data_IF_656195407554
#
_entry.id   IF_656195407554
#
_cell.length_a   1.000
_cell.length_b   1.000
_cell.length_c   1.000
_cell.angle_alpha   90.00
_cell.angle_beta   90.00
_cell.angle_gamma   90.00
#
_symmetry.space_group_name_H-M   'P 1'
#
loop_
_entity.id
_entity.type
_entity.pdbx_description
1 polymer ?
#
# COMPACT_ATOMS: atom_id res chain seq x y z
N UNK A 1 -10.76 -20.69 -5.05
CA UNK A 1 -11.97 -19.79 -4.60
C UNK A 1 -12.38 -18.55 -3.99
N UNK A 2 -11.11 -17.76 -4.10
CA UNK A 2 -11.01 -16.23 -4.12
C UNK A 2 -11.87 -15.17 -5.20
N UNK A 3 -10.90 -15.66 -6.24
CA UNK A 3 -11.48 -14.93 -7.87
C UNK A 3 -12.49 -15.07 -7.84
N UNK A 4 -13.45 -16.14 -7.92
CA UNK A 4 -14.54 -16.80 -8.31
C UNK A 4 -15.50 -15.09 -7.35
N UNK A 5 -15.59 -14.71 -6.51
CA UNK A 5 -15.66 -14.24 -5.55
C UNK A 5 -16.13 -13.03 -6.27
N UNK A 6 -15.20 -12.58 -6.39
CA UNK A 6 -15.01 -11.13 -6.75
C UNK A 6 -15.78 -10.90 -8.30
N UNK A 7 -15.52 -11.41 -9.12
CA UNK A 7 -16.11 -11.57 -10.13
C UNK A 7 -18.07 -11.29 -9.76
N UNK A 8 -18.65 -11.87 -9.13
CA UNK A 8 -20.15 -12.33 -8.60
C UNK A 8 -20.41 -10.79 -7.78
N UNK A 9 -19.65 -10.15 -6.94
CA UNK A 9 -20.00 -8.95 -6.63
C UNK A 9 -20.00 -8.13 -7.93
N UNK A 10 -18.87 -7.89 -8.59
CA UNK A 10 -18.83 -6.75 -9.96
C UNK A 10 -20.29 -6.85 -10.68
N UNK A 11 -20.47 -8.08 -10.94
CA UNK A 11 -21.78 -8.58 -11.85
C UNK A 11 -22.84 -8.26 -11.16
N UNK A 12 -23.41 -8.14 -9.99
CA UNK A 12 -23.97 -8.22 -8.86
C UNK A 12 -24.77 -6.39 -9.28
N UNK A 13 -23.65 -5.55 -8.90
CA UNK A 13 -23.16 -4.21 -8.67
C UNK A 13 -23.77 -3.81 -10.55
N UNK A 14 -23.03 -4.31 -11.36
CA UNK A 14 -24.02 -3.68 -12.87
C UNK A 14 -25.06 -4.43 -13.21
N UNK A 15 -25.52 -5.06 -12.80
CA UNK A 15 -27.03 -5.77 -12.88
C UNK A 15 -28.09 -5.02 -12.01
N UNK A 16 -27.00 -4.57 -10.68
CA UNK A 16 -28.37 -4.01 -10.09
C UNK A 16 -28.15 -2.44 -10.45
N UNK A 17 -27.04 -1.51 -11.33
CA UNK A 17 -26.88 -0.32 -11.91
C UNK A 17 -27.59 -0.55 -13.13
N UNK A 18 -27.70 -1.30 -13.71
CA UNK A 18 -28.60 -1.16 -14.97
C UNK A 18 -30.25 -1.66 -14.98
N UNK A 19 -30.47 -2.36 -13.21
CA UNK A 19 -32.00 -2.15 -13.11
C UNK A 19 -32.39 -0.64 -12.34
N UNK A 20 -31.60 0.10 -11.81
CA UNK A 20 -31.53 1.61 -11.24
C UNK A 20 -31.91 2.13 -12.27
N UNK A 21 -31.29 2.29 -13.77
CA UNK A 21 -31.49 2.94 -14.71
C UNK A 21 -32.74 3.02 -15.70
N UNK A 22 -33.61 1.60 -15.21
CA UNK A 22 -34.49 1.22 -16.16
C UNK A 22 -35.75 1.53 -15.07
N UNK A 23 -35.60 1.81 -13.84
CA UNK A 23 -36.88 2.11 -13.65
C UNK A 23 -37.06 3.81 -13.56
N UNK A 24 -36.65 4.70 -14.07
CA UNK A 24 -37.35 6.01 -14.29
C UNK A 24 -38.78 5.62 -15.51
N UNK A 25 -38.18 4.77 -16.80
CA UNK A 25 -38.97 4.71 -17.56
C UNK A 25 -40.75 3.71 -17.08
N UNK A 26 -40.38 2.87 -16.19
CA UNK A 26 -41.82 2.07 -15.91
C UNK A 26 -42.83 3.16 -14.93
N UNK A 27 -42.28 3.74 -14.47
CA UNK A 27 -43.11 5.12 -13.59
C UNK A 27 -43.60 6.53 -14.96
N UNK A 28 -43.07 6.67 -15.58
CA UNK A 28 -43.86 7.28 -16.71
C UNK A 28 -44.82 6.52 -17.48
N UNK A 29 -44.82 4.82 -17.65
CA UNK A 29 -46.01 4.18 -18.23
C UNK A 29 -47.16 3.93 -17.42
N UNK A 30 -46.75 4.53 -16.23
CA UNK A 30 -48.39 4.28 -15.32
C UNK A 30 -48.94 5.39 -15.13
N UNK A 31 -48.09 6.68 -15.89
CA UNK A 31 -49.06 7.85 -16.03
C UNK A 31 -50.28 8.06 -16.80
N UNK A 32 -51.00 7.05 -17.69
CA UNK A 32 -51.93 6.94 -18.42
C UNK A 32 -53.40 6.35 -17.48
N UNK A 33 -53.42 5.92 -16.82
CA UNK A 33 -53.91 4.83 -16.39
C UNK A 33 -55.01 5.23 -14.81
N UNK A 34 -54.70 6.48 -14.50
CA UNK A 34 -55.23 6.61 -13.18
C UNK A 34 -56.06 8.31 -13.51
N UNK A 35 -57.24 7.80 -13.93
CA UNK A 35 -58.21 9.42 -14.17
C UNK A 35 -58.84 9.38 -12.63
N UNK A 36 -59.15 10.85 -12.34
CA UNK A 36 -59.90 11.32 -11.02
C UNK A 36 -58.39 11.98 -10.33
N UNK A 37 -58.88 13.40 -10.53
CA UNK A 37 -58.52 14.48 -9.29
C UNK A 37 -56.66 14.98 -9.79
N UNK A 38 -56.92 15.48 -9.87
CA UNK A 38 -55.49 16.18 -10.84
C UNK A 38 -55.34 17.82 -9.84
N UNK A 39 -54.96 17.33 -8.65
CA UNK A 39 -54.97 18.67 -7.73
C UNK A 39 -53.16 18.87 -8.06
N UNK A 40 -53.08 19.64 -8.36
CA UNK A 40 -51.31 19.82 -8.25
C UNK A 40 -50.82 19.77 -6.81
N UNK A 41 -51.29 19.27 -5.93
CA UNK A 41 -51.12 18.41 -4.21
C UNK A 41 -50.17 17.61 -4.79
N UNK A 42 -51.07 16.93 -5.89
CA UNK A 42 -50.48 14.84 -5.83
C UNK A 42 -48.79 15.57 -6.74
N UNK A 43 -48.90 16.04 -7.29
CA UNK A 43 -47.49 16.46 -8.25
C UNK A 43 -46.58 16.71 -7.04
N UNK A 44 -46.95 17.85 -6.51
CA UNK A 44 -45.86 18.55 -5.29
C UNK A 44 -45.36 16.96 -4.42
N UNK A 45 -46.48 16.47 -3.80
CA UNK A 45 -46.10 15.38 -3.10
C UNK A 45 -44.96 14.75 -3.50
N UNK A 46 -45.07 14.01 -4.44
CA UNK A 46 -44.43 13.21 -5.27
C UNK A 46 -42.81 13.54 -5.66
N UNK A 47 -42.79 15.00 -5.85
CA UNK A 47 -41.84 15.74 -6.14
C UNK A 47 -40.65 15.84 -4.84
N UNK A 48 -41.62 15.99 -3.71
CA UNK A 48 -40.43 15.85 -2.80
C UNK A 48 -40.02 14.93 -2.17
N UNK A 49 -40.30 13.90 -2.49
CA UNK A 49 -40.03 12.14 -2.38
C UNK A 49 -39.12 12.06 -3.37
N UNK A 50 -39.25 12.07 -4.17
CA UNK A 50 -38.10 12.41 -5.28
C UNK A 50 -36.78 12.73 -4.68
N UNK A 51 -36.69 14.56 -4.53
CA UNK A 51 -35.67 14.54 -4.03
C UNK A 51 -35.18 13.88 -2.61
N UNK A 52 -36.25 13.69 -1.46
CA UNK A 52 -35.82 13.06 -0.81
C UNK A 52 -34.85 11.77 -0.80
N UNK A 53 -35.70 10.90 -1.71
CA UNK A 53 -34.91 9.72 -2.27
C UNK A 53 -33.29 9.84 -2.91
N UNK A 54 -33.16 10.70 -3.76
CA UNK A 54 -32.17 11.54 -4.08
C UNK A 54 -31.03 11.44 -3.13
N UNK A 55 -31.41 12.64 -2.11
CA UNK A 55 -30.88 13.06 -0.99
C UNK A 55 -30.03 12.00 0.02
N UNK A 56 -31.20 10.77 0.39
CA UNK A 56 -31.06 9.47 0.93
C UNK A 56 -29.84 9.22 0.03
N UNK A 57 -30.27 8.33 -0.84
CA UNK A 57 -29.30 8.14 -1.61
C UNK A 57 -27.94 8.35 -2.04
N UNK A 58 -27.82 9.84 -2.17
CA UNK A 58 -26.72 10.52 -2.22
C UNK A 58 -26.04 10.38 -0.86
N UNK A 59 -26.52 11.05 0.27
CA UNK A 59 -25.75 10.54 1.27
C UNK A 59 -25.17 8.91 1.51
N UNK A 60 -25.77 8.25 1.47
CA UNK A 60 -25.74 6.92 1.61
C UNK A 60 -24.41 6.14 0.33
N UNK A 61 -24.69 6.95 -0.68
CA UNK A 61 -23.46 6.57 -1.43
C UNK A 61 -22.08 7.24 -1.18
N UNK A 62 -22.17 8.43 -0.73
CA UNK A 62 -20.86 9.49 0.40
C UNK A 62 -20.50 7.96 1.60
N UNK A 63 -21.43 7.74 1.66
CA UNK A 63 -20.80 6.92 3.05
C UNK A 63 -19.89 5.28 2.65
N UNK A 64 -20.61 4.66 1.88
CA UNK A 64 -19.91 3.90 0.82
C UNK A 64 -18.29 4.05 0.54
N UNK A 65 -18.23 5.30 -0.36
CA UNK A 65 -17.06 5.56 -0.88
C UNK A 65 -15.84 6.00 0.12
N UNK A 66 -16.48 6.69 1.03
CA UNK A 66 -15.41 7.08 2.84
C UNK A 66 -15.30 5.33 2.92
N UNK A 67 -15.79 4.76 3.27
CA UNK A 67 -15.32 3.44 3.79
C UNK A 67 -14.60 2.84 2.62
N UNK A 68 -15.01 2.77 1.62
CA UNK A 68 -13.50 2.35 0.76
C UNK A 68 -12.22 2.76 0.52
N UNK A 69 -12.43 4.30 0.65
CA UNK A 69 -10.89 5.25 0.71
C UNK A 69 -10.11 5.09 2.25
N UNK A 70 -10.58 4.88 3.18
CA UNK A 70 -10.63 4.37 4.56
C UNK A 70 -9.69 2.75 4.67
N UNK A 71 -10.26 2.25 4.09
CA UNK A 71 -9.74 0.69 3.88
C UNK A 71 -8.67 0.85 2.93
N UNK A 72 -8.21 1.57 1.96
CA UNK A 72 -7.06 1.83 1.05
C UNK A 72 -5.92 2.63 2.20
N UNK A 73 -6.26 3.85 2.55
CA UNK A 73 -5.50 4.16 3.33
C UNK A 73 -5.00 3.20 4.35
N UNK A 74 -5.96 2.34 5.19
CA UNK A 74 -5.43 1.31 6.37
C UNK A 74 -4.36 0.35 5.74
N UNK A 75 -4.68 -0.60 4.26
CA UNK A 75 -4.19 -1.11 3.76
C UNK A 75 -2.61 -0.41 3.19
N UNK A 76 -2.29 1.01 2.53
CA UNK A 76 -1.08 1.57 2.36
C UNK A 76 -0.60 2.10 4.15
N UNK A 77 -1.29 2.22 4.81
CA UNK A 77 -0.41 2.33 6.25
C UNK A 77 0.41 0.81 6.73
N UNK A 78 -0.33 -0.05 6.72
CA UNK A 78 -0.12 -1.53 6.92
C UNK A 78 1.35 -1.51 5.97
N UNK A 79 1.57 -1.34 4.94
CA UNK A 79 2.41 -1.52 3.99
C UNK A 79 3.64 -0.23 4.58
N UNK A 80 3.16 0.48 4.34
CA UNK A 80 4.28 1.35 5.56
C UNK A 80 5.16 0.78 6.41
N UNK A 81 4.09 0.05 7.46
CA UNK A 81 4.46 -0.13 8.77
C UNK A 81 5.38 -1.28 8.42
N UNK A 82 5.39 -2.70 7.65
CA UNK A 82 6.36 -3.93 6.73
C UNK A 82 7.21 -3.04 6.08
N UNK A 83 7.58 -1.37 5.63
CA UNK A 83 8.46 -1.31 5.61
C UNK A 83 9.49 -0.70 6.37
N UNK A 84 8.87 -0.27 7.21
CA UNK A 84 9.65 0.45 8.25
C UNK A 84 10.38 -0.48 9.27
N UNK A 85 9.53 -1.85 9.18
CA UNK A 85 10.18 -3.01 9.50
C UNK A 85 11.35 -3.69 8.98
N UNK A 86 11.10 -3.56 8.06
CA UNK A 86 12.01 -4.36 6.82
C UNK A 86 13.58 -3.29 6.98
N UNK A 87 13.27 -1.90 6.92
CA UNK A 87 14.19 -1.24 7.41
C UNK A 87 14.80 -1.10 8.56
N UNK A 88 14.39 -1.13 9.57
CA UNK A 88 15.00 -1.87 11.12
C UNK A 88 15.72 -3.23 10.81
N UNK A 89 14.73 -4.12 10.05
CA UNK A 89 15.98 -5.23 10.53
C UNK A 89 16.81 -5.08 9.40
N UNK A 90 17.16 -4.20 8.39
CA UNK A 90 18.64 -3.64 7.89
C UNK A 90 19.43 -3.44 8.59
N UNK A 91 19.22 -2.00 9.18
CA UNK A 91 20.00 -2.02 10.13
C UNK A 91 20.57 -3.28 11.62
N UNK A 92 19.96 -3.75 11.87
CA UNK A 92 20.42 -4.44 12.99
C UNK A 92 20.63 -5.56 11.93
N UNK A 93 20.86 -6.05 10.93
CA UNK A 93 21.79 -6.56 9.95
C UNK A 93 23.23 -6.27 10.25
N UNK A 94 23.32 -4.73 10.15
CA UNK A 94 24.10 -4.38 9.91
C UNK A 94 25.42 -4.24 11.47
N UNK A 95 24.56 -4.15 12.95
CA UNK A 95 25.05 -5.14 14.40
C UNK A 95 25.37 -6.31 14.15
N UNK A 96 24.76 -7.03 13.31
CA UNK A 96 25.23 -8.92 13.50
C UNK A 96 26.67 -8.67 12.62
N UNK A 97 26.96 -7.59 11.39
CA UNK A 97 27.90 -8.30 10.39
C UNK A 97 29.11 -7.36 11.36
N UNK A 98 28.67 -6.45 12.01
CA UNK A 98 29.94 -5.97 12.96
C UNK A 98 30.19 -6.85 13.94
N UNK A 99 29.33 -7.82 14.67
CA UNK A 99 29.70 -8.30 15.61
C UNK A 99 30.45 -9.34 15.43
N UNK A 100 30.12 -10.52 14.02
CA UNK A 100 30.79 -11.37 13.21
C UNK A 100 32.37 -10.65 12.76
N UNK A 101 32.48 -9.21 12.90
CA UNK A 101 33.61 -9.16 12.23
C UNK A 101 35.03 -9.10 13.66
N UNK A 102 34.25 -8.61 14.68
CA UNK A 102 35.17 -8.37 15.95
C UNK A 102 34.99 -10.22 16.53
N UNK A 103 34.21 -11.07 16.01
CA UNK A 103 34.71 -12.66 16.46
C UNK A 103 35.73 -12.81 15.45
N UNK A 104 35.47 -12.51 14.39
CA UNK A 104 36.88 -13.20 13.53
C UNK A 104 38.23 -12.60 13.70
N UNK A 105 37.53 -10.94 14.14
CA UNK A 105 39.44 -10.74 14.69
C UNK A 105 39.33 -11.20 15.89
N UNK A 106 38.92 -11.65 16.90
CA UNK A 106 39.35 -12.13 18.29
C UNK A 106 39.85 -13.23 17.91
N UNK A 107 39.25 -14.43 17.59
CA UNK A 107 39.36 -16.01 17.39
C UNK A 107 40.61 -16.40 16.24
N UNK A 108 40.82 -15.65 15.42
CA UNK A 108 41.91 -15.83 13.87
C UNK A 108 42.22 -14.62 13.77
N UNK A 109 42.55 -13.13 14.30
CA UNK A 109 42.87 -11.84 13.99
C UNK A 109 44.12 -11.63 13.22
N UNK A 110 45.35 -12.83 13.66
CA UNK A 110 45.96 -12.84 13.17
C UNK A 110 46.71 -13.47 11.67
N UNK A 111 45.85 -14.42 11.16
CA UNK A 111 45.37 -14.93 9.55
C UNK A 111 44.43 -14.47 9.14
N UNK A 112 43.29 -13.54 9.81
CA UNK A 112 42.29 -13.20 9.18
C UNK A 112 41.98 -11.11 9.36
N UNK A 113 43.09 -10.77 9.87
CA UNK A 113 42.98 -9.57 10.63
C UNK A 113 42.41 -8.38 9.38
N UNK A 114 42.74 -8.94 7.88
CA UNK A 114 42.49 -8.03 7.08
C UNK A 114 40.87 -8.25 6.41
N UNK A 115 40.71 -9.49 6.98
CA UNK A 115 39.02 -9.80 6.63
C UNK A 115 38.00 -8.70 7.63
N UNK A 116 38.75 -9.22 8.81
CA UNK A 116 37.80 -8.34 9.90
C UNK A 116 37.41 -6.93 9.28
N UNK A 117 38.60 -6.24 9.12
CA UNK A 117 38.61 -4.94 9.09
C UNK A 117 37.91 -4.54 7.52
N UNK A 118 38.32 -5.54 6.81
CA UNK A 118 36.65 -5.49 5.06
C UNK A 118 35.46 -5.57 5.85
N UNK A 119 35.17 -6.41 6.51
CA UNK A 119 33.78 -6.69 6.99
C UNK A 119 33.53 -5.66 8.03
N UNK A 120 34.51 -4.74 8.52
CA UNK A 120 33.59 -3.62 9.31
C UNK A 120 33.39 -2.39 8.39
N UNK A 121 34.36 -2.64 7.47
CA UNK A 121 33.96 -1.45 6.30
C UNK A 121 32.75 -1.57 5.66
N UNK A 122 32.37 -2.58 5.65
CA UNK A 122 31.58 -3.39 4.60
C UNK A 122 30.00 -3.14 5.44
N UNK A 123 30.06 -3.44 6.84
CA UNK A 123 29.48 -3.15 7.67
C UNK A 123 28.57 -1.68 7.89
N UNK A 124 29.95 -0.84 7.86
CA UNK A 124 29.32 0.43 7.36
C UNK A 124 29.21 1.41 6.19
N UNK A 125 29.03 0.54 5.31
CA UNK A 125 28.75 1.06 4.11
C UNK A 125 27.35 0.20 3.85
N UNK A 126 27.26 -0.79 4.34
CA UNK A 126 25.87 -1.46 4.62
C UNK A 126 24.26 0.08 4.96
N UNK A 127 25.51 0.73 5.71
CA UNK A 127 24.12 1.48 6.57
C UNK A 127 23.82 2.66 5.45
N UNK A 128 24.58 2.81 4.26
CA UNK A 128 24.40 3.80 3.86
C UNK A 128 24.36 2.74 2.27
N UNK A 129 24.32 1.89 2.20
CA UNK A 129 24.01 1.05 0.77
C UNK A 129 22.17 0.62 0.76
N UNK A 130 21.66 1.16 -0.61
CA UNK A 130 20.47 0.62 -0.94
C UNK A 130 20.87 -0.38 -1.29
N UNK A 131 21.64 -1.23 -1.90
CA UNK A 131 21.46 -2.66 -2.12
C UNK A 131 22.98 -3.57 -1.44
N UNK A 132 22.39 -3.77 -0.16
CA UNK A 132 23.68 -4.56 0.72
C UNK A 132 23.44 -5.69 0.09
N UNK A 133 22.86 -6.84 -0.54
CA UNK A 133 23.36 -8.21 -0.62
C UNK A 133 24.64 -7.99 -2.00
N UNK A 134 24.62 -6.54 -2.82
CA UNK A 134 25.52 -6.61 -4.04
C UNK A 134 26.83 -6.60 -2.97
N UNK A 135 27.09 -5.49 -2.05
CA UNK A 135 28.40 -4.89 -1.41
C UNK A 135 28.66 -6.84 -0.60
N UNK A 136 28.24 -7.60 0.01
CA UNK A 136 28.14 -8.83 0.72
C UNK A 136 28.94 -9.80 -0.70
N UNK A 137 28.10 -9.83 -1.41
CA UNK A 137 28.14 -10.47 -2.99
C UNK A 137 30.06 -10.07 -2.89
N UNK A 138 30.33 -9.41 -3.26
CA UNK A 138 31.59 -8.45 -3.61
C UNK A 138 32.88 -8.53 -2.71
N UNK A 139 32.24 -8.70 -1.41
CA UNK A 139 32.96 -8.96 -0.21
C UNK A 139 33.30 -10.77 -0.50
N UNK A 140 32.43 -11.50 -0.23
CA UNK A 140 32.60 -12.32 -0.65
C UNK A 140 33.72 -13.65 -1.64
N UNK A 141 33.33 -12.87 -2.96
CA UNK A 141 34.09 -12.99 -3.96
C UNK A 141 35.34 -13.01 -3.87
N UNK A 142 35.96 -11.34 -2.80
CA UNK A 142 37.31 -11.39 -2.62
C UNK A 142 37.87 -11.94 -1.47
N UNK A 143 37.31 -12.47 -0.81
CA UNK A 143 37.59 -13.38 0.67
C UNK A 143 36.41 -14.59 0.69
N UNK A 144 36.78 -16.00 -0.39
CA UNK A 144 36.87 -16.58 -0.41
C UNK A 144 36.51 -17.29 0.96
N UNK A 145 37.00 -17.24 2.00
CA UNK A 145 37.35 -18.05 3.37
C UNK A 145 36.04 -17.27 4.46
N UNK A 146 35.22 -16.28 3.44
CA UNK A 146 33.81 -15.51 4.11
C UNK A 146 33.09 -16.70 4.27
N UNK A 147 32.75 -17.54 3.43
CA UNK A 147 31.98 -18.81 3.40
C UNK A 147 32.01 -19.74 4.50
N UNK A 148 33.24 -19.85 5.11
CA UNK A 148 33.69 -20.87 6.01
C UNK A 148 33.69 -19.69 7.57
N UNK A 149 32.91 -18.99 7.47
CA UNK A 149 33.04 -17.91 8.43
C UNK A 149 31.39 -18.12 9.13
N UNK A 150 30.92 -18.74 10.33
CA UNK A 150 29.92 -18.63 10.70
C UNK A 150 28.72 -17.58 11.13
N UNK A 151 27.56 -18.02 10.09
CA UNK A 151 26.85 -16.52 9.54
C UNK A 151 26.87 -15.89 8.63
N UNK A 152 28.06 -15.66 7.92
CA UNK A 152 28.12 -15.27 6.67
C UNK A 152 27.33 -15.25 5.44
N UNK A 153 26.97 -16.50 5.46
CA UNK A 153 26.03 -16.68 4.30
C UNK A 153 24.59 -16.54 4.81
N UNK A 154 24.48 -16.42 6.16
CA UNK A 154 23.00 -16.07 6.85
C UNK A 154 22.59 -14.24 6.71
N UNK A 155 23.83 -14.15 6.83
CA UNK A 155 23.66 -12.20 6.79
C UNK A 155 23.23 -12.05 5.21
N UNK A 156 24.02 -12.59 4.18
CA UNK A 156 23.63 -12.51 2.97
C UNK A 156 22.30 -12.78 2.46
N UNK A 157 21.93 -13.81 2.74
CA UNK A 157 20.08 -14.20 2.51
C UNK A 157 20.23 -12.85 3.20
N UNK A 158 20.17 -12.67 4.37
CA UNK A 158 18.69 -11.94 5.12
C UNK A 158 18.57 -10.61 4.24
N UNK A 159 20.34 -10.23 3.34
CA UNK A 159 20.12 -8.85 3.31
C UNK A 159 19.64 -9.11 1.85
N UNK A 160 19.59 -9.96 0.79
CA UNK A 160 18.71 -10.33 -0.14
C UNK A 160 17.14 -10.50 0.51
N UNK A 161 16.48 -11.10 1.26
CA UNK A 161 15.55 -11.15 1.88
C UNK A 161 14.95 -9.60 2.14
N UNK A 162 15.50 -9.03 2.76
CA UNK A 162 15.47 -7.84 3.25
C UNK A 162 15.34 -6.53 2.31
N UNK A 163 15.92 -6.67 0.88
CA UNK A 163 16.01 -6.24 -0.58
C UNK A 163 14.51 -6.52 -0.68
N UNK A 164 14.81 -7.40 -1.01
CA UNK A 164 13.36 -7.82 -2.10
C UNK A 164 12.07 -7.62 -1.04
N UNK A 165 11.89 -8.02 -0.03
CA UNK A 165 10.85 -6.90 0.80
C UNK A 165 10.51 -6.14 0.65
N UNK A 166 11.47 -4.84 1.11
CA UNK A 166 11.71 -3.58 1.16
C UNK A 166 11.12 -2.62 -0.89
N UNK A 167 11.74 -3.97 -1.87
CA UNK A 167 11.07 -3.73 -2.95
C UNK A 167 9.79 -4.21 -3.10
N UNK A 168 9.35 -5.16 -2.67
CA UNK A 168 7.88 -5.71 -2.65
C UNK A 168 6.58 -4.47 -1.84
N UNK A 169 7.15 -4.08 -1.01
CA UNK A 169 6.35 -3.31 -0.08
C UNK A 169 6.15 -2.09 -0.58
N UNK A 170 7.36 -1.55 -1.48
CA UNK A 170 7.29 0.05 -1.89
C UNK A 170 6.30 -0.42 -3.60
N UNK A 171 6.22 -1.43 -4.46
CA UNK A 171 5.27 -1.79 -5.01
C UNK A 171 3.87 -2.30 -4.21
N UNK A 172 3.96 -2.40 -3.53
CA UNK A 172 2.64 -2.85 -3.22
C UNK A 172 1.81 -1.10 -2.58
N UNK A 173 2.85 -0.53 -1.89
CA UNK A 173 2.34 0.95 -1.34
C UNK A 173 1.96 1.75 -3.10
N UNK A 174 2.15 1.82 -3.81
CA UNK A 174 2.53 1.90 -5.29
C UNK A 174 0.80 1.85 -5.92
N UNK A 175 1.26 0.00 -5.67
CA UNK A 175 -0.59 -0.60 -6.37
C UNK A 175 -1.67 0.21 -5.47
N UNK A 176 -1.63 0.69 -4.14
CA UNK A 176 -2.66 1.10 -3.46
C UNK A 176 -2.88 2.51 -3.20
N UNK A 177 -1.74 3.12 -3.61
CA UNK A 177 -1.99 4.61 -4.27
C UNK A 177 -2.62 4.35 -5.83
N UNK A 178 -2.29 3.56 -6.79
CA UNK A 178 -2.72 4.25 -7.85
C UNK A 178 -4.54 4.00 -8.02
N UNK A 179 -4.73 2.54 -7.06
CA UNK A 179 -6.22 2.01 -6.90
C UNK A 179 -6.86 3.14 -5.99
N UNK A 180 -6.69 4.17 -4.95
CA UNK A 180 -6.90 5.04 -4.23
C UNK A 180 -6.87 6.07 -5.40
N UNK A 181 -5.91 6.45 -5.93
CA UNK A 181 -6.19 7.22 -7.58
C UNK A 181 -7.19 6.94 -8.33
N UNK A 182 -7.53 6.47 -8.86
CA UNK A 182 -8.53 5.60 -9.89
C UNK A 182 -9.47 6.04 -9.38
N UNK A 183 -10.29 5.71 -7.93
CA UNK A 183 -11.27 6.17 -7.01
C UNK A 183 -11.61 7.43 -6.84
N UNK A 184 -10.87 8.28 -6.75
CA UNK A 184 -10.52 9.58 -6.33
C UNK A 184 -10.93 10.35 -7.44
N UNK A 185 -10.47 9.81 -8.82
CA UNK A 185 -10.64 10.53 -10.19
C UNK A 185 -11.70 10.37 -10.89
N UNK A 186 -12.11 8.96 -10.75
CA UNK A 186 -13.77 8.85 -11.32
C UNK A 186 -15.16 10.00 -10.88
N UNK A 187 -15.74 9.54 -11.77
CA UNK A 187 -17.10 10.50 -11.86
C UNK A 187 -17.94 10.13 -11.46
N UNK A 188 -18.63 8.96 -10.48
CA UNK A 188 -19.29 9.90 -9.22
C UNK A 188 -18.75 10.28 -8.52
N UNK A 189 -17.60 9.55 -8.22
CA UNK A 189 -17.02 9.72 -6.57
C UNK A 189 -15.68 10.75 -6.35
N UNK A 190 -15.33 11.67 -7.42
CA UNK A 190 -15.07 12.62 -7.52
C UNK A 190 -15.67 13.63 -6.65
N UNK A 191 -16.98 14.17 -6.90
CA UNK A 191 -17.78 14.91 -6.05
C UNK A 191 -17.70 14.48 -4.62
N UNK A 192 -18.33 12.95 -4.42
CA UNK A 192 -18.07 12.64 -2.69
C UNK A 192 -16.84 12.90 -2.13
N UNK A 193 -15.65 12.63 -2.79
CA UNK A 193 -14.60 12.65 -2.51
C UNK A 193 -13.91 14.22 -1.91
N UNK A 194 -14.43 15.23 -2.96
CA UNK A 194 -14.66 16.22 -2.81
C UNK A 194 -15.05 17.08 -1.44
N UNK A 195 -16.18 16.71 -1.30
CA UNK A 195 -17.23 16.41 0.04
C UNK A 195 -16.26 15.79 1.18
N UNK A 196 -15.94 15.10 0.83
CA UNK A 196 -14.95 14.22 2.37
C UNK A 196 -13.80 14.67 2.01
N UNK A 197 -13.27 15.23 1.28
CA UNK A 197 -11.79 16.26 1.72
C UNK A 197 -10.34 14.52 1.54
N UNK A 198 -11.13 13.99 0.50
CA UNK A 198 -9.10 12.98 0.14
C UNK A 198 -8.90 13.21 -1.21
N UNK A 199 -8.06 14.13 -0.65
CA UNK A 199 -6.71 14.66 -2.08
C UNK A 199 -6.23 13.42 -2.83
N UNK A 200 -5.55 13.69 -3.77
CA UNK A 200 -4.75 12.36 -4.32
C UNK A 200 -3.33 12.29 -3.22
N UNK A 201 -3.00 11.37 -3.83
CA UNK A 201 -1.85 10.71 -3.11
C UNK A 201 -0.95 10.27 -4.10
N UNK A 202 0.34 10.72 -3.65
CA UNK A 202 1.95 10.84 -4.33
C UNK A 202 2.35 9.31 -4.61
N UNK A 203 3.13 8.86 -5.78
CA UNK A 203 3.51 7.91 -5.34
C UNK A 203 5.07 7.98 -4.53
N UNK A 204 5.46 6.46 -4.10
CA UNK A 204 6.65 6.76 -3.24
C UNK A 204 7.86 6.21 -3.82
N UNK A 205 8.90 6.32 -3.28
CA UNK A 205 9.64 5.62 -3.60
C UNK A 205 10.69 4.70 -2.36
N UNK A 206 11.40 3.92 -2.42
CA UNK A 206 12.02 3.74 -1.15
C UNK A 206 13.08 4.21 -0.82
N UNK A 207 13.83 5.47 -1.30
CA UNK A 207 14.39 6.43 -0.57
C UNK A 207 13.87 7.29 0.11
N UNK A 208 12.95 8.44 -0.57
CA UNK A 208 11.77 8.69 -0.16
C UNK A 208 11.36 8.83 1.25
N UNK A 209 10.64 7.38 1.56
CA UNK A 209 10.15 6.43 2.42
C UNK A 209 11.21 6.32 3.57
N UNK A 210 12.40 5.95 3.37
CA UNK A 210 13.27 5.38 4.79
C UNK A 210 14.12 7.22 5.16
N UNK A 211 13.93 7.84 4.15
CA UNK A 211 13.99 9.18 4.54
C UNK A 211 12.88 9.43 5.75
N UNK A 212 11.76 9.56 5.34
CA UNK A 212 10.73 9.57 6.39
C UNK A 212 10.68 8.99 7.57
N UNK A 213 11.28 7.56 7.54
CA UNK A 213 11.70 6.72 8.96
C UNK A 213 13.17 7.83 9.75
N UNK A 214 13.76 8.07 9.47
CA UNK A 214 14.95 8.75 9.84
C UNK A 214 14.55 9.99 10.53
N UNK A 215 13.61 10.57 9.52
CA UNK A 215 13.33 12.41 10.40
C UNK A 215 12.31 11.65 11.30
N UNK A 216 11.35 10.76 11.50
CA UNK A 216 10.67 10.57 12.90
C UNK A 216 11.58 9.68 13.90
N UNK A 217 12.16 9.03 13.77
CA UNK A 217 13.44 8.23 14.75
C UNK A 217 14.21 9.69 15.44
N UNK A 218 14.26 10.62 14.60
CA UNK A 218 15.16 11.58 15.34
C UNK A 218 14.38 12.88 15.81
N UNK A 219 13.05 12.91 15.76
CA UNK A 219 12.37 13.37 16.62
C UNK A 219 11.62 13.20 17.82
#
# INVERSE_FOLDING_TARGET
MAEEQKHSSVDKAKSALGALLIMPIGIVLGLIAHGGDNTFAGYAQYFFISILGVCVGGGVYVLLIHNILVALTSKIDSFRASFVASVNRKYDLQSTLVSLANTVASEEGKIHGGIARELRNAAGDLASSQKPSILLANLAARFPQLHNIGGFMSAQNSASEIERKIDEDVRNINTEIAAYNEIVSSIPSRLAAAIASFPKLDFVSSVGLENEVHEKSAA
#
